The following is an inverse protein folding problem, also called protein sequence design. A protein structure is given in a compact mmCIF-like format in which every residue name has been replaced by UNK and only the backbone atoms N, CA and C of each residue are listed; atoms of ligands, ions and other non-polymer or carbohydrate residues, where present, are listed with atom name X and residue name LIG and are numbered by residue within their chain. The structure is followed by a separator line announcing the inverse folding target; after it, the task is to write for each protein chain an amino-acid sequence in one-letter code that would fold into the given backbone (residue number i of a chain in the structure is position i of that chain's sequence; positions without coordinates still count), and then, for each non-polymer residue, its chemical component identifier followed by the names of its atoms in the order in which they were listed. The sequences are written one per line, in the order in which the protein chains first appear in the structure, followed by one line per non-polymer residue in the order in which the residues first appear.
data_IF_727032200706
#
_entry.id   IF_727032200706
#
_cell.length_a   1.000
_cell.length_b   1.000
_cell.length_c   1.000
_cell.angle_alpha   90.00
_cell.angle_beta   90.00
_cell.angle_gamma   90.00
#
_symmetry.space_group_name_H-M   'P 1'
#
loop_
_entity.id
_entity.type
_entity.pdbx_description
1 polymer ?
#
# COMPACT_ATOMS: atom_id res chain seq x y z
N UNK A 1 -5.69 21.59 20.58
CA UNK A 1 -5.72 20.91 19.32
C UNK A 1 -7.25 20.74 19.04
N UNK A 2 -7.69 21.31 17.56
CA UNK A 2 -9.10 21.31 17.58
C UNK A 2 -9.48 19.42 17.37
N UNK A 3 -10.77 19.42 18.08
CA UNK A 3 -11.68 18.53 18.15
C UNK A 3 -12.96 18.45 17.35
N UNK A 4 -12.98 17.17 16.54
CA UNK A 4 -15.00 17.07 16.30
C UNK A 4 -15.35 16.06 16.87
N UNK A 5 -16.46 16.50 17.13
CA UNK A 5 -17.52 14.92 17.75
C UNK A 5 -18.67 14.95 16.61
N UNK A 6 -19.41 13.88 16.30
CA UNK A 6 -20.22 13.41 15.29
C UNK A 6 -19.85 11.97 14.70
N UNK A 7 -21.23 11.76 14.19
CA UNK A 7 -21.18 10.79 13.63
C UNK A 7 -20.13 10.61 12.08
N UNK A 8 -20.04 9.19 11.80
CA UNK A 8 -18.80 8.88 10.76
C UNK A 8 -19.49 9.74 8.79
N UNK A 9 -20.92 9.76 8.97
CA UNK A 9 -21.56 10.74 8.20
C UNK A 9 -21.82 12.37 8.34
N UNK A 10 -21.79 12.85 9.61
CA UNK A 10 -21.03 13.89 9.67
C UNK A 10 -20.27 14.56 9.37
N UNK A 11 -18.65 13.43 10.39
CA UNK A 11 -17.30 13.74 9.72
C UNK A 11 -17.07 13.77 7.73
N UNK A 12 -17.78 13.04 7.57
CA UNK A 12 -17.78 13.03 5.96
C UNK A 12 -18.27 14.59 5.25
N UNK A 13 -19.80 14.69 5.96
CA UNK A 13 -19.93 15.88 5.42
C UNK A 13 -19.18 17.33 5.75
N UNK A 14 -18.66 17.22 6.96
CA UNK A 14 -17.82 18.44 7.64
C UNK A 14 -16.57 19.00 7.22
N UNK A 15 -16.12 17.61 7.13
CA UNK A 15 -14.60 17.29 6.87
C UNK A 15 -14.15 16.78 5.87
N UNK A 16 -14.86 16.08 4.93
CA UNK A 16 -14.89 15.43 3.69
C UNK A 16 -14.11 16.43 2.93
N UNK A 17 -15.14 17.22 2.20
CA UNK A 17 -14.12 18.64 1.54
C UNK A 17 -12.52 19.18 1.73
N UNK A 18 -12.52 18.97 3.11
CA UNK A 18 -11.30 19.62 3.60
C UNK A 18 -9.94 18.28 3.49
N UNK A 19 -10.46 17.07 3.65
CA UNK A 19 -9.71 16.01 3.80
C UNK A 19 -9.54 15.63 2.11
N UNK A 20 -10.12 16.07 1.26
CA UNK A 20 -9.94 16.15 -0.09
C UNK A 20 -9.11 16.90 -0.71
N UNK A 21 -9.39 18.27 -0.09
CA UNK A 21 -8.45 19.51 -0.59
C UNK A 21 -6.94 19.02 -0.13
N UNK A 22 -6.72 18.29 1.06
CA UNK A 22 -5.81 17.67 1.05
C UNK A 22 -4.77 16.51 0.58
N UNK A 23 -5.56 15.65 0.34
CA UNK A 23 -5.07 14.91 -1.12
C UNK A 23 -4.85 15.19 -2.45
N UNK A 24 -5.80 16.32 -2.90
CA UNK A 24 -5.75 16.60 -4.32
C UNK A 24 -4.45 17.42 -4.51
N UNK A 25 -4.05 18.05 -2.96
CA UNK A 25 -2.69 18.95 -3.70
C UNK A 25 -1.50 17.84 -3.57
N UNK A 26 -1.57 16.74 -2.78
CA UNK A 26 -0.44 15.53 -2.89
C UNK A 26 -0.36 14.99 -4.15
N UNK A 27 -1.53 14.46 -4.69
CA UNK A 27 -2.13 13.76 -5.90
C UNK A 27 -1.78 14.56 -7.28
N UNK A 28 -1.38 15.69 -7.00
CA UNK A 28 -1.52 16.90 -8.25
C UNK A 28 0.19 16.74 -7.75
N UNK A 29 0.72 16.91 -6.81
CA UNK A 29 2.26 17.07 -6.73
C UNK A 29 2.90 15.84 -7.28
N UNK A 30 2.50 14.49 -7.00
CA UNK A 30 2.47 12.99 -7.65
C UNK A 30 2.42 13.14 -8.85
N UNK A 31 1.31 13.62 -9.71
CA UNK A 31 0.99 13.56 -10.56
C UNK A 31 2.27 14.04 -11.75
N UNK A 32 2.64 15.50 -11.19
CA UNK A 32 3.82 16.16 -11.89
C UNK A 32 4.77 15.22 -12.09
N UNK A 33 5.78 14.76 -10.86
CA UNK A 33 6.48 13.85 -10.68
C UNK A 33 6.50 12.67 -11.84
N UNK A 34 5.21 12.39 -12.50
CA UNK A 34 5.18 11.57 -13.63
C UNK A 34 5.97 11.87 -14.70
N UNK A 35 5.65 13.13 -15.01
CA UNK A 35 6.17 13.80 -16.37
C UNK A 35 5.19 14.02 -17.12
N UNK A 36 3.73 14.20 -17.23
CA UNK A 36 2.74 13.73 -18.31
C UNK A 36 2.34 12.48 -18.94
N UNK A 37 3.07 11.08 -18.04
CA UNK A 37 3.46 9.65 -18.67
C UNK A 37 1.92 9.18 -18.36
N UNK A 38 1.00 8.69 -19.21
CA UNK A 38 -0.07 7.64 -18.61
C UNK A 38 0.71 6.31 -18.29
N UNK A 39 0.24 6.10 -16.79
CA UNK A 39 0.54 4.84 -16.29
C UNK A 39 0.45 3.95 -16.88
N UNK A 40 -0.67 3.45 -17.35
CA UNK A 40 -0.95 2.53 -18.69
C UNK A 40 -0.39 1.81 -19.64
N UNK A 41 -0.23 3.06 -20.52
CA UNK A 41 0.35 2.93 -21.56
C UNK A 41 1.59 3.35 -22.01
N UNK A 42 2.01 4.14 -21.27
CA UNK A 42 3.44 4.70 -21.10
C UNK A 42 4.17 5.86 -21.87
N UNK A 43 2.60 6.50 -22.96
CA UNK A 43 2.06 7.69 -23.79
C UNK A 43 2.18 8.93 -23.04
N UNK A 44 3.35 9.97 -23.46
CA UNK A 44 3.35 11.58 -23.12
C UNK A 44 2.27 11.77 -23.69
N UNK A 45 1.05 12.41 -22.42
CA UNK A 45 -0.41 12.61 -22.55
C UNK A 45 -0.24 13.98 -21.86
N UNK A 46 -0.45 14.86 -22.28
CA UNK A 46 -0.89 16.44 -21.86
C UNK A 46 -2.31 16.51 -20.97
N UNK A 47 -3.28 15.66 -20.85
CA UNK A 47 -4.71 15.87 -20.52
C UNK A 47 -4.56 14.59 -19.61
N UNK A 48 -3.52 13.75 -18.59
CA UNK A 48 -3.66 13.07 -17.63
C UNK A 48 -5.46 13.03 -16.90
N UNK A 49 -5.20 12.31 -16.78
CA UNK A 49 -6.79 11.99 -16.02
C UNK A 49 -6.32 11.01 -14.42
N UNK A 50 -6.79 11.85 -13.23
CA UNK A 50 -6.17 10.93 -12.13
C UNK A 50 -7.99 10.56 -11.21
N UNK A 51 -7.44 8.96 -11.47
CA UNK A 51 -8.71 7.81 -11.45
C UNK A 51 -7.77 6.72 -9.81
N UNK A 52 -8.98 6.83 -8.77
CA UNK A 52 -8.62 6.10 -8.02
C UNK A 52 -8.12 4.51 -8.57
N UNK A 53 -7.68 3.80 -7.64
CA UNK A 53 -7.88 2.41 -7.29
C UNK A 53 -9.17 1.91 -7.27
N UNK A 54 -9.61 0.61 -7.85
CA UNK A 54 -10.97 -0.02 -7.56
C UNK A 54 -10.90 -0.24 -5.88
N UNK A 55 -12.34 0.41 -5.58
CA UNK A 55 -12.57 0.22 -4.15
C UNK A 55 -12.00 1.13 -3.15
N UNK A 56 -11.40 2.47 -3.88
CA UNK A 56 -10.90 3.28 -2.71
C UNK A 56 -12.07 4.64 -3.52
N UNK A 57 -12.89 4.78 -2.07
CA UNK A 57 -13.66 6.43 -2.56
C UNK A 57 -13.72 6.89 -1.05
N UNK A 58 -13.79 8.07 -1.13
CA UNK A 58 -13.57 9.19 0.35
C UNK A 58 -14.40 8.38 1.26
N UNK A 59 -15.61 8.36 0.98
CA UNK A 59 -16.75 7.72 2.66
C UNK A 59 -16.35 6.14 3.00
N UNK A 60 -15.42 5.32 1.88
CA UNK A 60 -14.93 4.29 2.09
C UNK A 60 -13.85 4.07 3.17
N UNK A 61 -12.74 4.96 2.38
CA UNK A 61 -12.10 5.38 2.99
C UNK A 61 -12.05 6.11 4.25
N UNK A 62 -12.97 7.09 4.63
CA UNK A 62 -13.12 7.45 6.16
C UNK A 62 -13.74 6.77 6.98
N UNK A 63 -14.75 5.95 6.50
CA UNK A 63 -15.65 4.89 7.47
C UNK A 63 -14.16 3.58 7.95
N UNK A 64 -13.19 3.83 7.40
CA UNK A 64 -12.68 2.76 7.04
C UNK A 64 -11.76 3.51 8.58
N UNK A 65 -11.00 4.51 8.10
CA UNK A 65 -10.09 5.67 8.94
C UNK A 65 -10.68 5.64 10.40
N UNK A 66 -12.22 6.21 10.73
CA UNK A 66 -13.17 5.93 12.12
C UNK A 66 -12.97 4.67 12.74
N UNK A 67 -13.19 3.90 11.92
CA UNK A 67 -13.50 2.39 12.29
C UNK A 67 -11.81 1.97 12.96
N UNK A 68 -10.80 2.32 11.94
CA UNK A 68 -9.44 1.75 12.65
C UNK A 68 -9.23 2.35 13.24
N UNK A 69 -9.06 3.83 13.55
CA UNK A 69 -8.18 4.79 14.41
C UNK A 69 -8.72 4.45 15.94
N UNK A 70 -7.65 4.99 16.86
CA UNK A 70 -7.73 5.27 18.31
C UNK A 70 -8.80 6.33 18.56
N UNK A 71 -10.01 6.25 17.71
CA UNK A 71 -11.18 7.24 18.42
C UNK A 71 -11.92 7.11 19.33
N UNK A 72 -12.15 7.91 20.24
CA UNK A 72 -13.03 7.21 21.16
C UNK A 72 -14.25 7.42 20.49
N UNK A 73 -15.34 6.54 20.36
CA UNK A 73 -16.50 5.95 19.76
C UNK A 73 -17.82 5.49 20.78
N UNK A 74 -18.65 6.43 21.31
CA UNK A 74 -19.68 6.01 21.92
C UNK A 74 -21.30 6.22 21.08
N UNK A 75 -22.13 5.21 21.18
CA UNK A 75 -23.56 5.43 20.63
C UNK A 75 -22.94 5.90 18.96
N UNK A 76 -21.93 5.67 18.23
CA UNK A 76 -22.16 6.01 16.73
C UNK A 76 -21.05 7.20 16.53
N UNK A 77 -21.22 7.47 17.10
CA UNK A 77 -20.15 9.45 17.18
C UNK A 77 -19.09 9.58 18.23
N UNK A 78 -17.86 9.64 17.11
CA UNK A 78 -16.33 9.42 17.13
C UNK A 78 -16.09 11.03 17.69
N UNK A 79 -15.31 10.81 19.01
CA UNK A 79 -14.41 12.22 19.14
C UNK A 79 -12.84 12.27 18.51
N UNK A 80 -12.57 12.83 17.27
CA UNK A 80 -11.61 12.84 16.56
C UNK A 80 -10.52 13.93 16.73
N UNK A 81 -9.23 14.15 17.12
CA UNK A 81 -8.86 14.98 16.80
C UNK A 81 -7.97 15.16 15.42
N UNK A 82 -8.31 16.29 15.09
CA UNK A 82 -8.52 16.82 13.28
C UNK A 82 -7.21 16.54 12.69
N UNK A 83 -6.23 16.56 13.35
CA UNK A 83 -4.76 16.23 13.20
C UNK A 83 -4.56 14.45 13.27
N UNK A 84 -4.71 14.18 14.17
CA UNK A 84 -4.61 12.56 13.87
C UNK A 84 -5.30 12.16 12.87
N UNK A 85 -6.73 12.51 12.81
CA UNK A 85 -7.89 12.21 11.64
C UNK A 85 -7.06 12.78 10.28
N UNK A 86 -6.24 13.63 9.98
CA UNK A 86 -5.40 13.68 8.84
C UNK A 86 -4.52 12.76 8.67
N UNK A 87 -3.83 12.51 9.34
CA UNK A 87 -2.35 12.19 9.54
C UNK A 87 -2.86 10.20 9.30
N UNK A 88 -4.16 10.01 10.04
CA UNK A 88 -4.52 8.63 9.80
C UNK A 88 -4.89 8.31 7.92
N UNK A 89 -5.63 9.55 7.64
CA UNK A 89 -6.45 9.38 6.61
C UNK A 89 -5.46 9.56 5.64
N UNK A 90 -4.61 10.07 5.42
CA UNK A 90 -3.03 10.20 4.51
C UNK A 90 -2.41 8.98 4.85
N UNK A 91 -2.26 8.10 5.66
CA UNK A 91 -1.39 7.31 5.87
C UNK A 91 -1.85 5.86 5.40
N UNK A 92 -3.61 5.93 5.10
CA UNK A 92 -4.41 4.84 4.78
C UNK A 92 -4.39 5.05 3.15
N UNK A 93 -4.24 6.02 2.22
CA UNK A 93 -3.73 6.39 1.08
C UNK A 93 -2.21 6.12 0.74
N UNK A 94 -1.30 5.62 1.84
CA UNK A 94 0.17 5.57 1.13
C UNK A 94 0.08 3.52 0.77
N UNK A 95 1.12 3.28 -0.09
CA UNK A 95 1.35 3.69 -1.17
C UNK A 95 0.72 5.24 -1.85
N UNK A 96 0.54 6.24 -2.44
CA UNK A 96 -0.30 7.26 -3.19
C UNK A 96 -0.43 6.85 -4.74
N UNK A 97 1.05 5.94 -5.47
CA UNK A 97 1.04 5.58 -6.71
C UNK A 97 0.63 4.52 -6.48
N UNK A 98 0.09 3.53 -5.58
CA UNK A 98 -0.82 2.35 -6.44
C UNK A 98 -2.33 2.04 -6.11
N UNK A 99 -2.85 3.66 -5.11
CA UNK A 99 -4.25 4.03 -5.08
C UNK A 99 -4.80 4.93 -5.87
N UNK A 100 -3.87 5.88 -6.52
CA UNK A 100 -4.05 6.86 -7.74
C UNK A 100 -3.46 6.49 -8.96
N UNK A 101 -3.96 6.02 -9.80
CA UNK A 101 -3.78 6.27 -11.55
C UNK A 101 -3.69 7.04 -12.41
N UNK A 102 -2.91 7.94 -13.53
CA UNK A 102 -2.96 9.15 -13.93
C UNK A 102 -2.79 8.70 -15.43
N UNK A 103 -4.12 8.36 -15.77
CA UNK A 103 -4.74 7.90 -17.34
C UNK A 103 -4.80 8.73 -18.55
N UNK A 104 -4.71 8.51 -19.18
CA UNK A 104 -4.69 9.32 -20.87
C UNK A 104 -6.42 9.34 -20.83
N UNK A 105 -7.45 9.60 -21.72
CA UNK A 105 -8.59 9.49 -21.86
C UNK A 105 -9.23 8.27 -22.27
N UNK A 106 -8.23 7.89 -23.31
CA UNK A 106 -8.28 6.49 -23.71
C UNK A 106 -7.93 5.15 -22.69
N UNK A 107 -7.14 5.22 -22.06
CA UNK A 107 -6.74 4.04 -20.74
C UNK A 107 -8.01 4.30 -19.68
N UNK A 108 -8.24 5.55 -19.06
CA UNK A 108 -9.46 5.89 -18.51
C UNK A 108 -10.74 5.21 -18.86
N UNK A 109 -11.14 5.60 -20.06
CA UNK A 109 -12.27 4.28 -20.59
C UNK A 109 -12.29 3.17 -20.88
N UNK A 110 -10.94 2.34 -20.78
CA UNK A 110 -10.74 0.53 -20.59
C UNK A 110 -11.06 0.84 -19.22
N UNK A 111 -10.17 1.74 -18.41
CA UNK A 111 -10.65 1.27 -16.98
C UNK A 111 -11.34 0.98 -16.25
N UNK A 112 -12.73 2.07 -17.14
CA UNK A 112 -14.04 1.93 -16.39
C UNK A 112 -15.01 0.88 -17.11
N UNK A 113 -14.54 0.71 -17.97
CA UNK A 113 -15.23 -0.66 -18.87
C UNK A 113 -14.65 -1.99 -18.02
N UNK A 114 -13.80 -1.74 -17.62
CA UNK A 114 -13.15 -3.10 -16.46
C UNK A 114 -11.78 -3.99 -17.81
N UNK A 115 -11.57 -3.09 -18.86
CA UNK A 115 -10.61 -3.58 -19.56
C UNK A 115 -9.10 -3.73 -19.58
N UNK A 116 -9.01 -2.60 -18.69
CA UNK A 116 -7.80 -2.70 -18.15
C UNK A 116 -8.45 -2.64 -16.17
N UNK A 117 -7.39 -3.43 -15.42
CA UNK A 117 -7.16 -3.87 -14.32
C UNK A 117 -6.08 -3.39 -13.52
N UNK A 118 -6.09 -2.61 -12.48
CA UNK A 118 -5.47 -2.44 -11.22
C UNK A 118 -4.01 -2.99 -11.46
N UNK A 119 -4.16 -4.37 -11.95
CA UNK A 119 -3.08 -5.16 -11.72
C UNK A 119 -2.39 -5.02 -13.07
N UNK A 120 -3.07 -4.78 -13.71
CA UNK A 120 -2.29 -4.63 -15.31
C UNK A 120 -1.89 -2.80 -15.62
N UNK A 121 -2.35 -2.00 -14.73
CA UNK A 121 -1.72 -0.74 -14.86
C UNK A 121 -0.51 -0.67 -13.71
N UNK A 122 -0.42 -1.72 -12.92
CA UNK A 122 0.47 -1.72 -11.82
C UNK A 122 1.88 -1.85 -12.38
N UNK A 123 1.53 -3.52 -13.10
CA UNK A 123 2.44 -4.25 -14.23
C UNK A 123 2.86 -3.74 -15.34
N UNK A 124 1.89 -2.84 -15.91
CA UNK A 124 2.63 -2.13 -17.46
C UNK A 124 3.44 -0.81 -16.67
N UNK A 125 3.48 -0.18 -15.80
CA UNK A 125 4.54 0.53 -14.94
C UNK A 125 5.50 0.12 -14.91
N UNK A 126 5.65 -1.20 -14.09
CA UNK A 126 6.83 -1.81 -13.82
C UNK A 126 8.11 -2.22 -14.94
N UNK A 127 6.85 -3.04 -15.97
CA UNK A 127 7.76 -3.31 -17.46
C UNK A 127 8.32 -1.88 -17.96
N UNK A 128 7.82 -0.82 -17.67
CA UNK A 128 8.28 1.14 -18.23
C UNK A 128 9.36 0.67 -17.58
N UNK A 129 9.46 1.35 -16.13
CA UNK A 129 10.25 1.25 -15.41
C UNK A 129 11.97 0.32 -15.92
N UNK A 130 11.43 -0.56 -16.01
CA UNK A 130 12.63 -1.46 -16.57
C UNK A 130 12.94 -1.35 -17.72
N UNK A 131 12.67 -0.86 -18.83
CA UNK A 131 12.78 -0.23 -20.01
C UNK A 131 13.32 1.05 -19.90
N UNK A 132 13.08 2.04 -19.20
CA UNK A 132 13.88 2.80 -18.67
C UNK A 132 15.31 2.85 -17.97
N UNK A 133 15.22 1.86 -17.33
CA UNK A 133 16.43 1.72 -16.69
C UNK A 133 17.34 0.56 -17.35
N UNK A 134 16.73 -0.40 -18.41
CA UNK A 134 18.16 -0.77 -19.50
C UNK A 134 18.28 0.39 -20.29
N UNK A 135 17.56 0.90 -20.96
CA UNK A 135 18.03 2.27 -21.96
C UNK A 135 18.76 3.20 -21.57
N UNK A 136 18.94 3.53 -20.20
CA UNK A 136 19.56 4.72 -19.66
C UNK A 136 21.37 4.02 -19.80
N UNK A 137 21.18 3.09 -19.91
CA UNK A 137 22.94 2.67 -20.06
C UNK A 137 23.64 2.24 -18.71
N UNK A 138 22.53 2.26 -17.76
CA UNK A 138 22.59 1.66 -16.14
C UNK A 138 22.14 -0.09 -16.54
N UNK A 139 23.23 -0.64 -17.20
CA UNK A 139 23.41 -2.28 -17.68
C UNK A 139 23.29 -2.64 -16.21
N UNK A 140 22.38 -2.52 -15.22
CA UNK A 140 22.32 -3.68 -14.04
C UNK A 140 21.78 -4.96 -14.64
N UNK A 141 22.65 -5.71 -14.78
CA UNK A 141 22.53 -7.07 -15.24
C UNK A 141 21.50 -7.16 -14.19
N UNK A 142 20.00 -7.87 -13.90
CA UNK A 142 19.35 -8.50 -12.71
C UNK A 142 20.30 -10.01 -12.81
N UNK A 143 21.07 -9.41 -11.63
CA UNK A 143 21.80 -10.47 -10.62
C UNK A 143 22.60 -10.08 -10.22
N UNK A 144 22.77 -10.26 -9.21
CA UNK A 144 23.68 -9.59 -7.66
C UNK A 144 23.10 -7.91 -6.93
N UNK A 145 22.53 -7.78 -6.40
CA UNK A 145 22.62 -6.57 -5.38
C UNK A 145 21.63 -6.08 -4.60
N UNK A 146 20.41 -5.83 -4.79
CA UNK A 146 19.65 -5.24 -3.55
C UNK A 146 20.60 -4.47 -2.70
N UNK A 147 20.55 -3.15 -2.53
CA UNK A 147 21.57 -2.62 -1.15
C UNK A 147 20.90 -2.95 -0.21
N UNK A 148 22.02 -3.63 1.17
CA UNK A 148 21.58 -3.68 2.30
C UNK A 148 20.47 -2.62 2.96
N UNK A 149 20.78 -1.89 2.27
CA UNK A 149 20.04 -0.33 3.03
C UNK A 149 18.49 -0.34 3.10
N UNK A 150 18.08 -1.31 1.56
CA UNK A 150 17.04 -1.62 1.01
C UNK A 150 16.51 -2.65 1.24
N UNK A 151 16.98 -3.64 1.87
CA UNK A 151 17.10 -4.82 2.51
C UNK A 151 16.81 -5.17 4.53
N UNK A 152 17.29 -4.41 5.15
CA UNK A 152 17.76 -4.06 6.33
C UNK A 152 16.50 -2.58 6.87
N UNK A 153 15.77 -2.71 8.33
CA UNK A 153 15.13 -1.79 8.63
C UNK A 153 16.04 -0.51 8.83
N UNK A 154 15.51 0.48 8.75
CA UNK A 154 16.13 2.11 9.09
C UNK A 154 16.19 2.00 10.14
N UNK A 155 16.86 3.26 11.16
CA UNK A 155 16.84 3.54 12.18
C UNK A 155 15.14 4.54 12.22
N UNK A 156 14.55 4.67 11.73
CA UNK A 156 13.56 5.96 11.95
C UNK A 156 12.49 5.32 11.22
N UNK A 157 12.20 3.82 10.68
CA UNK A 157 11.25 3.51 10.48
C UNK A 157 10.47 2.49 11.52
N UNK A 158 9.42 2.53 11.30
CA UNK A 158 8.83 1.35 12.44
C UNK A 158 9.14 0.35 11.55
N UNK A 159 8.69 -1.30 12.26
CA UNK A 159 8.61 -2.21 12.34
C UNK A 159 7.56 -2.80 10.63
N UNK A 160 6.67 -2.17 10.88
CA UNK A 160 5.68 -2.30 10.13
C UNK A 160 5.87 -1.16 8.69
N UNK A 161 5.84 -0.16 8.68
CA UNK A 161 6.56 0.03 7.60
C UNK A 161 7.62 -0.70 7.35
N UNK A 162 8.90 -1.01 7.54
CA UNK A 162 9.79 -1.68 7.07
C UNK A 162 9.19 -3.23 6.55
N UNK A 163 8.49 -3.88 7.01
CA UNK A 163 7.70 -4.94 6.37
C UNK A 163 6.87 -4.48 5.07
N UNK A 164 6.24 -3.59 5.12
CA UNK A 164 5.43 -3.62 4.19
C UNK A 164 6.85 -2.72 3.11
N UNK A 165 7.70 -2.28 3.32
CA UNK A 165 8.21 -1.63 2.07
C UNK A 165 9.27 -3.16 1.57
N UNK A 166 9.99 -3.31 2.53
CA UNK A 166 10.53 -4.89 2.49
C UNK A 166 9.83 -5.92 1.35
N UNK A 167 8.54 -6.43 1.71
CA UNK A 167 7.54 -7.24 0.64
C UNK A 167 7.49 -6.43 -0.34
N UNK A 168 7.19 -5.46 -0.40
CA UNK A 168 6.89 -4.84 -1.58
C UNK A 168 8.21 -4.62 -2.91
N UNK A 169 9.06 -4.02 -2.26
CA UNK A 169 10.69 -4.45 -2.91
C UNK A 169 10.97 -5.81 -3.35
N UNK A 170 10.44 -6.67 -2.57
CA UNK A 170 10.88 -8.01 -2.47
C UNK A 170 9.75 -8.52 -3.81
N UNK A 171 8.66 -8.56 -4.05
CA UNK A 171 7.39 -8.46 -5.55
C UNK A 171 7.99 -8.03 -6.13
N UNK A 172 8.19 -6.21 -6.02
CA UNK A 172 8.86 -5.34 -7.57
C UNK A 172 9.82 -6.09 -7.90
N UNK A 173 10.62 -6.40 -7.46
CA UNK A 173 12.13 -7.50 -7.81
C UNK A 173 12.49 -8.43 -8.42
N UNK A 174 10.60 -9.37 -8.33
CA UNK A 174 10.32 -10.36 -8.71
C UNK A 174 11.29 -11.41 -7.79
N UNK A 175 11.82 -11.34 -6.61
CA UNK A 175 12.39 -11.82 -5.79
C UNK A 175 11.63 -13.04 -4.49
N UNK A 176 10.05 -13.05 -4.56
CA UNK A 176 9.28 -13.46 -4.42
C UNK A 176 8.78 -14.14 -5.37
N UNK A 177 9.31 -15.63 -5.58
CA UNK A 177 8.84 -16.72 -6.24
C UNK A 177 7.51 -16.84 -5.96
N UNK A 178 6.83 -17.74 -7.32
CA UNK A 178 5.57 -18.22 -6.79
C UNK A 178 5.69 -19.19 -5.30
N UNK A 179 6.90 -20.04 -5.42
CA UNK A 179 6.63 -21.05 -4.26
C UNK A 179 7.32 -19.92 -3.11
N UNK A 180 7.77 -18.94 -2.80
CA UNK A 180 7.94 -17.85 -1.70
C UNK A 180 6.51 -17.69 -1.04
N UNK A 181 5.78 -16.61 -2.48
CA UNK A 181 3.97 -16.33 -2.40
C UNK A 181 3.56 -17.39 -1.50
N UNK A 182 3.73 -18.83 -1.63
CA UNK A 182 2.72 -20.40 -1.05
C UNK A 182 3.50 -19.98 0.17
N UNK A 183 4.76 -19.94 0.22
CA UNK A 183 4.93 -20.28 1.63
C UNK A 183 4.92 -19.37 2.37
N UNK A 184 4.81 -17.83 2.22
CA UNK A 184 4.33 -16.98 2.94
C UNK A 184 2.61 -16.70 2.98
N UNK A 185 1.78 -17.49 2.64
CA UNK A 185 0.69 -18.04 2.50
C UNK A 185 0.53 -18.81 4.08
N UNK A 186 1.68 -19.77 4.29
CA UNK A 186 1.32 -20.58 5.04
C UNK A 186 1.65 -20.24 6.53
N UNK A 187 0.94 -20.27 7.43
CA UNK A 187 1.05 -20.45 8.94
C UNK A 187 2.15 -20.83 9.36
N UNK A 188 2.17 -21.95 9.12
CA UNK A 188 3.22 -22.45 9.87
C UNK A 188 5.31 -21.97 9.83
N UNK A 189 4.88 -21.80 8.31
CA UNK A 189 6.32 -20.85 7.81
C UNK A 189 6.44 -19.98 8.05
N UNK A 190 5.70 -19.05 8.69
CA UNK A 190 5.20 -17.56 9.02
C UNK A 190 5.71 -17.59 10.47
N UNK A 191 5.13 -18.36 11.24
CA UNK A 191 5.32 -18.78 12.46
C UNK A 191 6.87 -19.12 12.83
N UNK A 192 7.06 -19.92 11.95
CA UNK A 192 8.98 -20.69 12.26
C UNK A 192 10.11 -19.57 11.76
N UNK A 193 9.59 -18.56 10.51
CA UNK A 193 10.22 -17.85 10.09
C UNK A 193 10.88 -15.94 10.34
N UNK A 194 9.02 -15.64 10.85
CA UNK A 194 8.66 -14.03 11.14
C UNK A 194 8.19 -14.48 12.62
N UNK A 195 8.21 -15.82 13.69
CA UNK A 195 7.16 -15.66 14.60
C UNK A 195 5.69 -14.99 14.40
N UNK A 196 5.22 -15.06 13.57
CA UNK A 196 3.74 -14.41 12.81
C UNK A 196 3.13 -15.52 13.32
N UNK A 197 2.04 -15.55 13.99
CA UNK A 197 1.00 -17.01 14.33
C UNK A 197 -0.20 -16.86 13.18
N UNK A 198 0.01 -16.17 12.05
CA UNK A 198 -0.73 -15.87 10.84
C UNK A 198 0.24 -15.77 9.75
N UNK A 199 -0.63 -16.23 8.31
CA UNK A 199 -0.15 -16.01 6.96
C UNK A 199 0.56 -14.87 6.71
N UNK A 200 1.92 -14.43 6.38
CA UNK A 200 2.22 -13.11 6.11
C UNK A 200 1.11 -12.18 5.29
N UNK A 201 1.15 -13.53 3.76
CA UNK A 201 0.13 -12.99 2.86
C UNK A 201 -1.37 -13.72 2.96
N UNK A 202 -2.30 -13.27 2.52
CA UNK A 202 -3.62 -13.87 2.16
C UNK A 202 -4.08 -12.93 0.96
N UNK A 203 -5.43 -14.34 0.24
CA UNK A 203 -5.67 -14.08 -0.83
C UNK A 203 -7.51 -13.77 -0.24
N UNK A 204 -7.50 -14.30 0.71
CA UNK A 204 -8.95 -14.56 0.93
C UNK A 204 -9.43 -13.94 1.83
N UNK A 205 -10.69 -12.88 0.93
CA UNK A 205 -10.96 -11.56 1.77
C UNK A 205 -11.91 -11.60 3.25
N UNK A 206 -12.51 -13.02 2.97
CA UNK A 206 -13.39 -13.60 4.11
C UNK A 206 -12.24 -14.13 5.37
N UNK A 207 -11.03 -14.07 5.69
CA UNK A 207 -10.05 -14.63 6.40
C UNK A 207 -9.61 -13.49 6.98
N UNK A 208 -9.59 -12.39 6.07
CA UNK A 208 -8.93 -10.97 6.16
C UNK A 208 -9.05 -10.25 7.73
N UNK A 209 -10.75 -10.75 7.96
CA UNK A 209 -11.77 -9.95 9.52
C UNK A 209 -12.33 -11.03 10.01
N UNK A 210 -11.34 -12.10 10.61
CA UNK A 210 -12.12 -13.42 11.74
C UNK A 210 -12.51 -12.18 12.85
N UNK A 211 -13.58 -12.83 13.04
CA UNK A 211 -14.48 -11.72 14.28
C UNK A 211 -14.06 -10.06 14.25
N UNK A 212 -14.14 -9.36 13.52
CA UNK A 212 -13.72 -7.81 13.48
C UNK A 212 -13.00 -7.38 13.31
N UNK A 213 -11.26 -7.88 13.97
CA UNK A 213 -10.25 -7.35 13.87
C UNK A 213 -9.66 -7.58 12.51
N UNK A 214 -9.38 -6.71 12.06
CA UNK A 214 -8.45 -6.74 10.66
C UNK A 214 -6.62 -7.53 10.98
N UNK A 215 -6.64 -8.46 10.51
CA UNK A 215 -5.36 -8.83 10.37
C UNK A 215 -4.09 -8.58 9.83
N UNK A 216 -4.99 -8.30 8.38
CA UNK A 216 -4.01 -7.86 7.44
C UNK A 216 -4.61 -6.06 7.23
N UNK A 217 -3.25 -5.83 6.20
CA UNK A 217 -3.57 -4.55 5.85
C UNK A 217 -4.64 -4.12 4.34
N UNK A 218 -5.90 -4.01 4.59
CA UNK A 218 -7.17 -3.93 3.80
C UNK A 218 -6.60 -3.19 3.02
N UNK A 219 -6.39 -2.04 2.83
CA UNK A 219 -5.53 -0.96 1.77
C UNK A 219 -4.84 -1.35 1.17
N UNK A 220 -3.35 -2.27 1.59
CA UNK A 220 -2.72 -2.40 0.69
C UNK A 220 -2.68 -4.18 0.38
N UNK A 221 -2.63 -3.90 -1.11
CA UNK A 221 -2.55 -5.13 -1.46
C UNK A 221 -0.85 -5.55 -2.43
N UNK A 222 -0.29 -6.48 -1.25
CA UNK A 222 0.85 -6.64 -2.32
C UNK A 222 0.49 -7.40 -3.73
N UNK A 223 0.74 -6.89 -4.57
CA UNK A 223 0.74 -6.89 -6.06
C UNK A 223 -0.87 -7.02 -6.64
N UNK A 224 -1.32 -6.14 -6.05
CA UNK A 224 -2.89 -6.08 -6.03
C UNK A 224 -3.79 -7.59 -5.97
N UNK A 225 -2.90 -8.44 -5.52
CA UNK A 225 -3.85 -9.72 -5.07
C UNK A 225 -3.65 -10.48 -3.41
N UNK A 226 -2.61 -9.91 -2.89
CA UNK A 226 -2.17 -10.01 -1.19
C UNK A 226 -2.44 -9.37 -0.45
N UNK A 227 -3.04 -9.39 0.65
CA UNK A 227 -3.16 -8.99 1.62
C UNK A 227 -1.90 -8.78 3.04
N UNK A 228 -1.40 -8.43 3.09
CA UNK A 228 -0.04 -8.36 4.24
C UNK A 228 -0.40 -8.10 5.14
N UNK A 229 -0.17 -9.16 6.38
CA UNK A 229 -0.20 -9.36 7.63
C UNK A 229 0.06 -8.03 8.14
N UNK A 230 -1.10 -7.19 9.17
CA UNK A 230 -0.25 -6.12 9.52
C UNK A 230 -0.13 -6.00 11.25
N UNK A 231 -0.18 -7.50 12.02
CA UNK A 231 0.32 -7.52 13.02
C UNK A 231 1.42 -7.98 13.66
N UNK A 232 2.10 -6.82 13.69
CA UNK A 232 3.99 -6.41 13.86
C UNK A 232 3.52 -5.38 15.17
N UNK A 233 3.73 -6.21 16.90
CA UNK A 233 3.36 -5.68 17.61
C UNK A 233 4.93 -4.95 17.72
N UNK A 234 4.35 -3.61 18.60
CA UNK A 234 6.12 -3.09 18.81
C UNK A 234 6.87 -3.12 19.82
N UNK A 235 6.05 -4.09 21.03
CA UNK A 235 6.84 -4.68 21.85
C UNK A 235 7.92 -5.95 21.43
N UNK A 236 7.53 -6.07 20.24
CA UNK A 236 8.08 -7.49 19.63
C UNK A 236 9.34 -6.97 18.54
N UNK A 237 9.13 -5.66 18.11
CA UNK A 237 9.96 -4.87 17.26
C UNK A 237 11.36 -5.57 16.49
N UNK A 238 12.37 -5.97 17.90
CA UNK A 238 13.75 -5.95 17.84
C UNK A 238 13.76 -7.35 17.33
N UNK A 239 12.57 -8.58 18.30
CA UNK A 239 12.76 -9.76 17.38
C UNK A 239 12.46 -10.02 15.87
N UNK A 240 11.38 -9.21 15.65
CA UNK A 240 10.86 -9.43 14.56
C UNK A 240 11.47 -9.17 13.09
N UNK A 241 12.36 -7.46 13.47
CA UNK A 241 13.73 -7.01 13.15
C UNK A 241 14.70 -8.12 12.83
N UNK A 242 15.06 -9.04 13.24
CA UNK A 242 16.01 -9.63 13.81
C UNK A 242 15.36 -11.27 12.77
N UNK A 243 14.71 -11.59 12.88
CA UNK A 243 13.91 -12.33 11.83
C UNK A 243 13.62 -11.88 10.73
N UNK A 244 12.96 -11.22 10.17
CA UNK A 244 13.22 -10.75 9.13
C UNK A 244 14.34 -10.58 8.27
N UNK A 245 15.77 -10.22 8.97
CA UNK A 245 16.87 -10.24 8.49
C UNK A 245 17.29 -11.49 8.12
N UNK A 246 16.92 -12.49 9.09
CA UNK A 246 17.77 -13.68 8.80
C UNK A 246 16.83 -14.31 7.64
N UNK A 247 15.76 -14.15 7.36
CA UNK A 247 15.15 -14.25 6.72
C UNK A 247 15.39 -14.27 5.24
N UNK A 248 16.00 -12.74 5.10
CA UNK A 248 16.51 -12.00 4.13
C UNK A 248 17.89 -12.48 3.80
N UNK A 249 18.41 -12.74 4.68
CA UNK A 249 20.09 -13.47 4.27
C UNK A 249 19.86 -14.75 3.99
N UNK A 250 18.58 -15.42 4.13
CA UNK A 250 18.66 -16.90 4.03
C UNK A 250 18.03 -17.25 1.95
N UNK A 251 16.92 -16.17 1.68
CA UNK A 251 16.78 -15.57 0.50
C UNK A 251 17.78 -15.82 -0.31
N UNK A 252 18.64 -16.92 -1.42
CA UNK A 252 19.82 -16.58 -1.98
C UNK A 252 19.29 -15.76 -3.09
N UNK A 253 19.61 -14.51 -3.10
CA UNK A 253 19.38 -13.61 -3.46
C UNK A 253 20.97 -12.72 -4.17
#
# INVERSE_FOLDING_TARGET
MAKFIGTAEEIGRYLGDFLDGLVDGRVEELKRSYGNICVACGRRETALETVPAKGYGREQTLRSVLERGKYFCVDGEYLVGLNDLIDDYWDSLEPAEDNFFFLCPECRRKYERGELSDEKIILGRLEQCRRLLAAAGTGQKLSSGISKEVLYKREEESVQEYVRRLFFTLYREGLLTPELLGNLQNRRYCEENFGIRYPLLERDESKIRPAGHARYYVTFRLGGEYYLCKEWWKENSPEYTRLLRRWVDGLKI
#
